data_IF_137752843945
#
_entry.id   IF_137752843945
#
_cell.length_a   1.000
_cell.length_b   1.000
_cell.length_c   1.000
_cell.angle_alpha   90.00
_cell.angle_beta   90.00
_cell.angle_gamma   90.00
#
_symmetry.space_group_name_H-M   'P 1'
#
loop_
_entity.id
_entity.type
_entity.pdbx_description
1 polymer ?
#
# COMPACT_ATOMS: atom_id res chain seq x y z
N UNK A 1 -8.27 34.60 -2.42
CA UNK A 1 -8.71 33.69 -2.13
C UNK A 1 -7.73 32.31 -2.43
N UNK A 2 -6.69 32.01 -1.61
CA UNK A 2 -6.23 30.59 -1.85
C UNK A 2 -6.78 29.57 -1.88
N UNK A 3 -7.35 28.94 -2.60
CA UNK A 3 -8.08 27.85 -2.48
C UNK A 3 -7.04 26.52 -2.19
N UNK A 4 -6.81 25.95 -0.80
CA UNK A 4 -6.06 25.23 -0.49
C UNK A 4 -5.97 23.59 -1.64
N UNK A 5 -5.29 22.94 -1.98
CA UNK A 5 -5.30 21.69 -2.94
C UNK A 5 -6.23 20.62 -2.17
N UNK A 6 -6.10 20.53 -0.57
CA UNK A 6 -7.12 19.90 0.12
C UNK A 6 -8.49 20.44 -0.31
N UNK A 7 -8.71 21.39 -0.11
CA UNK A 7 -10.29 21.68 -0.20
C UNK A 7 -10.78 21.47 -1.53
N UNK A 8 -9.84 21.74 -3.14
CA UNK A 8 -10.11 21.33 -4.09
C UNK A 8 -10.39 19.74 -4.23
N UNK A 9 -9.51 18.62 -3.72
CA UNK A 9 -9.55 16.93 -3.30
C UNK A 9 -10.68 16.99 -2.86
N UNK A 10 -11.47 17.53 -1.75
CA UNK A 10 -12.34 17.31 -0.46
C UNK A 10 -14.08 17.37 -1.66
N UNK A 11 -13.99 18.20 -2.84
CA UNK A 11 -15.09 18.26 -2.97
C UNK A 11 -15.24 17.76 -4.61
N UNK A 12 -14.01 17.15 -5.44
CA UNK A 12 -14.20 15.95 -6.32
C UNK A 12 -13.60 14.25 -5.37
N UNK A 13 -14.65 13.65 -6.11
CA UNK A 13 -14.58 12.20 -5.53
C UNK A 13 -13.32 11.73 -6.92
N UNK A 14 -12.45 11.71 -7.12
CA UNK A 14 -11.58 11.56 -7.97
C UNK A 14 -11.40 9.98 -8.22
N UNK A 15 -11.54 9.45 -8.99
CA UNK A 15 -12.04 7.68 -9.26
C UNK A 15 -10.03 7.76 -9.20
N UNK A 16 -10.23 6.47 -8.24
CA UNK A 16 -8.83 5.84 -8.10
C UNK A 16 -7.87 6.72 -6.93
N UNK A 17 -8.40 8.07 -6.42
CA UNK A 17 -7.92 8.56 -4.97
C UNK A 17 -7.31 7.31 -4.33
N UNK A 18 -8.52 6.79 -3.69
CA UNK A 18 -8.36 5.91 -2.55
C UNK A 18 -7.52 4.72 -2.91
N UNK A 19 -7.92 4.04 -4.20
CA UNK A 19 -6.74 3.17 -4.27
C UNK A 19 -5.22 3.67 -4.38
N UNK A 20 -5.20 4.98 -5.34
CA UNK A 20 -3.89 5.16 -5.29
C UNK A 20 -3.27 5.69 -3.53
N UNK A 21 -4.01 5.77 -2.70
CA UNK A 21 -3.56 6.00 -1.06
C UNK A 21 -3.51 4.64 -0.52
N UNK A 22 -4.09 3.72 -1.00
CA UNK A 22 -3.40 2.16 -0.18
C UNK A 22 -2.54 1.99 -1.07
N UNK A 23 -2.42 2.04 -2.24
CA UNK A 23 -1.10 2.08 -2.41
C UNK A 23 0.37 2.14 -1.78
N UNK A 24 0.51 3.62 -1.93
CA UNK A 24 0.95 4.24 -1.43
C UNK A 24 1.61 3.63 0.01
N UNK A 25 0.61 4.01 1.45
CA UNK A 25 0.60 3.22 2.21
C UNK A 25 0.98 2.09 2.23
N UNK A 26 0.96 0.62 1.50
CA UNK A 26 1.53 -0.01 2.06
C UNK A 26 2.76 -0.32 1.00
N UNK A 27 2.95 0.62 0.47
CA UNK A 27 4.86 0.71 -0.72
C UNK A 27 5.68 1.38 0.59
N UNK A 28 4.94 2.33 1.33
CA UNK A 28 5.83 2.62 2.61
C UNK A 28 5.96 1.28 3.64
N UNK A 29 4.67 1.17 4.11
CA UNK A 29 4.89 -0.09 5.42
C UNK A 29 5.55 -1.22 4.56
N UNK A 30 5.69 -1.75 3.62
CA UNK A 30 7.15 -3.00 3.31
C UNK A 30 7.99 -2.07 3.00
N UNK A 31 8.28 -1.14 2.61
CA UNK A 31 10.05 -0.35 2.43
C UNK A 31 10.02 -0.31 3.87
N UNK A 32 9.69 0.09 4.80
CA UNK A 32 9.82 0.56 6.23
C UNK A 32 10.19 -0.82 7.05
N UNK A 33 9.36 -1.89 6.69
CA UNK A 33 9.86 -3.04 7.49
C UNK A 33 10.85 -4.38 6.63
N UNK A 34 10.65 -3.73 5.64
CA UNK A 34 11.86 -4.81 4.69
C UNK A 34 13.39 -3.90 4.46
N UNK A 35 13.53 -2.52 4.23
CA UNK A 35 14.83 -1.60 4.07
C UNK A 35 14.58 -1.91 2.44
N UNK A 36 14.02 -2.51 1.75
CA UNK A 36 13.95 -1.69 0.17
C UNK A 36 12.49 -1.51 -0.01
N UNK A 37 13.46 -0.35 -1.32
CA UNK A 37 12.16 0.58 -1.79
C UNK A 37 11.45 -0.22 -2.26
N UNK A 38 10.03 -0.25 -2.29
CA UNK A 38 8.61 -0.52 -3.43
C UNK A 38 7.97 0.24 -3.72
N UNK A 39 7.76 0.65 -4.65
CA UNK A 39 7.03 2.08 -5.16
C UNK A 39 5.14 1.33 -5.48
N UNK A 40 4.33 2.04 -5.36
CA UNK A 40 3.03 2.09 -5.37
C UNK A 40 3.00 1.32 -6.86
N UNK A 41 3.93 1.37 -7.96
CA UNK A 41 2.89 1.16 -9.16
C UNK A 41 3.57 -0.62 -9.45
N UNK A 42 4.15 -1.33 -8.26
CA UNK A 42 4.54 -2.40 -7.91
C UNK A 42 2.91 -3.32 -7.31
N UNK A 43 2.64 -2.67 -6.65
CA UNK A 43 1.21 -2.74 -6.10
C UNK A 43 -0.12 -2.96 -6.82
N UNK A 44 -0.50 -4.16 -6.89
CA UNK A 44 -1.79 -4.55 -8.10
C UNK A 44 -2.91 -4.90 -7.09
N UNK A 45 -4.16 -4.78 -7.90
CA UNK A 45 -5.34 -5.30 -7.00
C UNK A 45 -5.95 -6.44 -8.48
N UNK A 46 -5.67 -7.54 -7.54
CA UNK A 46 -6.18 -8.26 -8.74
C UNK A 46 -7.21 -9.57 -7.51
N UNK A 47 -8.58 -9.52 -8.61
CA UNK A 47 -9.70 -10.44 -8.19
C UNK A 47 -9.74 -10.01 -6.54
N UNK A 48 -9.87 -8.45 -6.36
CA UNK A 48 -10.31 -8.44 -4.74
C UNK A 48 -9.04 -8.81 -3.79
N UNK A 49 -7.88 -9.44 -4.19
CA UNK A 49 -6.73 -9.56 -3.24
C UNK A 49 -5.68 -7.94 -3.80
N UNK A 50 -5.08 -8.12 -3.21
CA UNK A 50 -3.47 -7.26 -3.32
C UNK A 50 -3.06 -8.02 -3.42
N UNK A 51 -1.62 -7.94 -4.46
CA UNK A 51 -0.50 -8.25 -5.05
C UNK A 51 1.00 -7.23 -5.01
N UNK A 52 1.59 -7.77 -4.69
CA UNK A 52 2.64 -7.07 -4.49
C UNK A 52 3.76 -7.66 -5.08
N UNK A 53 4.32 -7.17 -6.68
CA UNK A 53 5.59 -7.58 -7.12
C UNK A 53 6.68 -7.20 -6.40
N UNK A 54 7.33 -8.13 -5.49
CA UNK A 54 8.29 -7.86 -5.26
C UNK A 54 9.72 -8.87 -5.12
N UNK A 55 11.14 -8.94 -5.41
CA UNK A 55 12.18 -10.00 -5.48
C UNK A 55 12.03 -11.26 -4.14
N UNK A 56 12.36 -12.17 -4.78
CA UNK A 56 12.32 -13.18 -4.36
C UNK A 56 12.73 -13.11 -2.47
N UNK A 57 14.32 -12.32 -2.51
CA UNK A 57 14.84 -12.32 -1.58
C UNK A 57 13.54 -11.28 -0.73
N UNK A 58 12.94 -10.23 -0.98
CA UNK A 58 11.79 -9.89 -0.33
C UNK A 58 10.69 -10.53 0.18
N UNK A 59 10.14 -11.77 -0.34
CA UNK A 59 9.09 -12.60 -0.25
C UNK A 59 9.58 -13.28 0.84
N UNK A 60 10.37 -13.44 1.16
CA UNK A 60 11.38 -14.51 2.35
C UNK A 60 11.29 -13.32 3.57
N UNK A 61 11.70 -12.10 3.50
CA UNK A 61 11.58 -11.26 4.66
C UNK A 61 10.69 -10.84 4.86
N UNK A 62 9.86 -10.69 4.17
CA UNK A 62 8.03 -10.33 4.40
C UNK A 62 7.62 -11.34 5.58
N UNK A 63 7.40 -12.89 4.61
CA UNK A 63 7.20 -14.01 5.11
C UNK A 63 7.78 -13.85 6.38
N UNK A 64 8.54 -13.74 6.97
CA UNK A 64 9.04 -13.75 8.69
C UNK A 64 8.26 -12.47 9.01
N UNK A 65 8.08 -11.09 8.60
CA UNK A 65 7.35 -10.36 9.22
C UNK A 65 6.33 -9.92 9.05
N UNK A 66 5.56 -11.07 8.70
CA UNK A 66 3.54 -10.52 7.89
C UNK A 66 2.96 -10.80 9.01
N UNK A 67 3.38 -11.00 10.38
CA UNK A 67 2.44 -10.42 11.53
C UNK A 67 2.64 -8.77 11.77
N UNK A 68 3.64 -8.51 11.72
CA UNK A 68 3.86 -7.39 12.13
C UNK A 68 3.36 -6.21 11.27
N UNK A 69 3.17 -6.63 9.65
CA UNK A 69 2.88 -5.67 8.00
C UNK A 69 1.42 -6.07 8.96
N UNK A 70 1.26 -7.30 8.93
CA UNK A 70 -0.60 -7.33 9.47
C UNK A 70 -1.16 -6.61 10.22
N UNK A 71 -0.52 -6.36 11.43
CA UNK A 71 -0.88 -5.39 12.32
C UNK A 71 -0.50 -3.66 11.98
N UNK A 72 0.28 -3.73 11.57
CA UNK A 72 0.56 -2.37 11.16
C UNK A 72 -0.40 -1.37 10.03
N UNK A 73 -1.02 -2.69 8.92
CA UNK A 73 -2.17 -2.35 8.25
C UNK A 73 -3.46 -2.71 8.42
N UNK A 74 -3.91 -3.30 9.65
CA UNK A 74 -5.20 -3.40 10.62
C UNK A 74 -5.38 -1.97 11.12
N UNK A 75 -4.38 -1.37 11.44
CA UNK A 75 -4.72 0.11 12.27
C UNK A 75 -4.92 1.27 11.22
N UNK A 76 -4.95 1.05 9.93
CA UNK A 76 -4.88 1.43 8.63
C UNK A 76 -6.61 1.36 7.85
N UNK A 77 -7.08 -0.32 8.26
CA UNK A 77 -8.25 -0.69 7.35
C UNK A 77 -8.31 -1.14 6.65
N UNK A 78 -6.08 -1.79 6.51
CA UNK A 78 -6.08 -2.36 5.12
C UNK A 78 -5.99 -4.07 5.06
N UNK A 79 -5.67 -4.62 4.67
CA UNK A 79 -6.06 -6.31 4.31
C UNK A 79 -5.13 -6.95 3.52
N UNK A 80 -3.85 -7.32 3.35
CA UNK A 80 -3.14 -8.19 2.66
C UNK A 80 -3.56 -9.50 2.24
N UNK A 81 -4.00 -9.79 1.57
CA UNK A 81 -4.16 -11.11 0.71
C UNK A 81 -3.60 -11.85 0.47
N UNK A 82 -2.55 -11.71 -0.16
CA UNK A 82 -1.68 -12.15 -1.24
C UNK A 82 -0.23 -11.83 -1.62
N UNK A 83 1.28 -12.13 -1.62
CA UNK A 83 2.33 -11.71 -1.96
C UNK A 83 3.08 -12.69 -3.15
N UNK A 84 3.06 -11.97 -4.26
CA UNK A 84 4.06 -12.95 -4.92
C UNK A 84 5.42 -12.96 -5.19
#
# INVERSE_FOLDING_TARGET
MEISIRDLLAQQSIPGLREAHIRYQLSEAITSITGVEVTPEKIHHIEGRVVVDVPPVLKSAIRLRRQELTERLQKEDLAITDIR
#
